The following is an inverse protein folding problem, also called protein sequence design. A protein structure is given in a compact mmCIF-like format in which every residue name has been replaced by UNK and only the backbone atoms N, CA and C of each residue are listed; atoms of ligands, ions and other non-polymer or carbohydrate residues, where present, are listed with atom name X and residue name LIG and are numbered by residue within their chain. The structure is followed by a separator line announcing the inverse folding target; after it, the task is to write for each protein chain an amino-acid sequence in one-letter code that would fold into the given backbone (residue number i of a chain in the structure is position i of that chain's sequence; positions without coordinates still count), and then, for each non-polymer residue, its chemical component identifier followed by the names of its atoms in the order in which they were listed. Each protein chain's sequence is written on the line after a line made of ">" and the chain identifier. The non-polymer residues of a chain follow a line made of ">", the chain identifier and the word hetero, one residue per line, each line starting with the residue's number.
data_IF_329873516197
#
_entry.id   IF_329873516197
#
_cell.length_a   1.000
_cell.length_b   1.000
_cell.length_c   1.000
_cell.angle_alpha   90.00
_cell.angle_beta   90.00
_cell.angle_gamma   90.00
#
_symmetry.space_group_name_H-M   'P 1'
#
loop_
_entity.id
_entity.type
_entity.pdbx_description
1 polymer ?
#
# COMPACT_ATOMS: atom_id res chain seq x y z
N UNK A 1 -37.36 -23.89 47.82
CA UNK A 1 -36.44 -25.24 46.56
C UNK A 1 -35.94 -24.00 45.96
N UNK A 2 -34.47 -23.90 45.57
CA UNK A 2 -33.70 -23.18 44.23
C UNK A 2 -33.82 -23.31 43.49
N UNK A 3 -33.88 -21.49 42.49
CA UNK A 3 -34.15 -21.89 41.41
C UNK A 3 -32.45 -21.60 40.61
N UNK A 4 -32.10 -22.46 39.88
CA UNK A 4 -30.39 -22.10 39.82
C UNK A 4 -30.73 -21.22 38.18
N UNK A 5 -29.70 -20.29 38.09
CA UNK A 5 -29.70 -19.86 36.57
C UNK A 5 -28.48 -20.64 35.54
N UNK A 6 -28.97 -20.93 34.84
CA UNK A 6 -28.47 -21.67 33.98
C UNK A 6 -27.13 -20.72 33.11
N UNK A 7 -26.27 -20.08 33.35
CA UNK A 7 -25.45 -19.06 32.72
C UNK A 7 -24.47 -19.74 31.49
N UNK A 8 -25.05 -20.09 30.31
CA UNK A 8 -25.15 -20.12 28.87
C UNK A 8 -23.60 -18.75 28.78
N UNK A 9 -22.35 -20.00 28.92
CA UNK A 9 -21.42 -18.61 28.28
C UNK A 9 -21.22 -19.02 26.69
N UNK A 10 -21.56 -18.08 26.02
CA UNK A 10 -21.45 -18.07 24.36
C UNK A 10 -19.65 -17.35 24.05
N UNK A 11 -19.14 -19.49 23.79
CA UNK A 11 -17.55 -18.62 23.39
C UNK A 11 -17.18 -18.30 21.88
N UNK A 12 -17.18 -16.77 22.15
CA UNK A 12 -16.78 -16.03 21.16
C UNK A 12 -15.16 -16.51 20.22
N UNK A 13 -15.52 -17.93 19.25
CA UNK A 13 -14.54 -18.25 18.19
C UNK A 13 -13.49 -17.37 17.78
N UNK A 14 -13.28 -16.58 18.33
CA UNK A 14 -12.21 -15.94 17.06
C UNK A 14 -11.45 -16.47 16.54
N UNK A 15 -11.74 -16.80 15.06
CA UNK A 15 -11.10 -17.30 14.18
C UNK A 15 -9.73 -16.99 13.35
N UNK A 16 -8.59 -16.98 13.42
CA UNK A 16 -7.55 -15.97 12.81
C UNK A 16 -8.24 -16.07 11.58
N UNK A 17 -8.36 -14.87 10.78
CA UNK A 17 -8.32 -14.70 8.96
C UNK A 17 -6.67 -14.57 9.34
N UNK A 18 -6.30 -15.96 8.35
CA UNK A 18 -4.68 -15.46 7.73
C UNK A 18 -4.45 -14.67 6.63
N UNK A 19 -3.65 -13.37 6.92
CA UNK A 19 -3.47 -12.59 6.02
C UNK A 19 -2.52 -13.49 5.13
N UNK A 20 -2.78 -13.94 4.01
CA UNK A 20 -1.92 -14.17 2.72
C UNK A 20 -0.99 -13.11 2.17
N UNK A 21 -0.21 -13.09 2.80
CA UNK A 21 1.43 -12.18 1.89
C UNK A 21 1.34 -13.37 0.28
N UNK A 22 1.02 -12.04 -0.43
CA UNK A 22 1.14 -12.06 -1.70
C UNK A 22 2.27 -12.04 -1.98
N UNK A 23 3.27 -13.48 -2.00
CA UNK A 23 4.69 -13.03 -2.30
C UNK A 23 4.34 -12.78 -3.92
N UNK A 24 5.38 -12.45 -4.64
CA UNK A 24 5.40 -12.44 -6.09
C UNK A 24 5.14 -11.02 -6.94
N UNK A 25 5.34 -11.08 -7.96
CA UNK A 25 4.74 -9.96 -8.63
C UNK A 25 3.87 -9.09 -8.49
N UNK A 26 3.94 -7.74 -8.91
CA UNK A 26 3.18 -6.49 -8.03
C UNK A 26 3.52 -5.59 -7.09
N UNK A 27 4.71 -5.29 -6.79
CA UNK A 27 5.12 -4.38 -5.56
C UNK A 27 5.92 -3.44 -6.82
N UNK A 28 6.21 -2.20 -5.93
CA UNK A 28 6.99 -0.99 -6.34
C UNK A 28 8.21 -1.16 -5.63
N UNK A 29 9.38 -0.79 -6.22
CA UNK A 29 11.01 0.20 -5.46
C UNK A 29 10.64 1.62 -5.54
N UNK A 30 11.20 2.10 -4.53
CA UNK A 30 11.35 3.65 -4.81
C UNK A 30 13.05 3.76 -5.74
N UNK A 31 13.21 4.65 -6.85
CA UNK A 31 14.49 4.40 -7.11
C UNK A 31 14.44 6.36 -7.88
N UNK A 32 15.52 6.52 -7.92
CA UNK A 32 15.54 8.21 -8.89
C UNK A 32 14.71 9.23 -7.47
N UNK A 33 14.94 8.91 -6.72
CA UNK A 33 15.11 9.51 -5.34
C UNK A 33 16.30 10.02 -4.48
N UNK A 34 16.37 11.26 -4.53
CA UNK A 34 17.75 11.55 -4.03
C UNK A 34 17.57 10.95 -2.42
N UNK A 35 18.85 10.75 -1.39
CA UNK A 35 19.29 10.25 -0.95
C UNK A 35 18.19 11.31 0.71
N UNK A 36 18.23 11.98 0.47
CA UNK A 36 17.90 13.24 1.02
C UNK A 36 15.89 14.33 0.64
N UNK A 37 15.76 13.21 -0.12
CA UNK A 37 14.58 13.44 -0.62
C UNK A 37 13.58 12.75 -0.33
N UNK A 38 11.71 12.77 -1.21
CA UNK A 38 11.15 11.69 -0.82
C UNK A 38 10.16 11.70 -1.78
N UNK A 39 10.04 9.96 -2.13
CA UNK A 39 8.85 9.64 -3.02
C UNK A 39 7.44 10.13 -2.58
N UNK A 40 6.65 11.31 -2.89
CA UNK A 40 5.53 12.04 -2.69
C UNK A 40 4.34 10.89 -3.58
N UNK A 41 2.98 10.15 -2.36
CA UNK A 41 2.09 9.80 -2.92
C UNK A 41 1.19 10.73 -3.17
N UNK A 42 0.42 10.56 -4.46
CA UNK A 42 -0.29 11.69 -4.75
C UNK A 42 -1.89 11.30 -4.61
N UNK A 43 -3.03 12.11 -4.25
CA UNK A 43 -4.62 11.88 -4.04
C UNK A 43 -5.14 11.92 -5.71
N UNK A 44 -4.77 11.89 -6.72
CA UNK A 44 -5.46 12.25 -8.05
C UNK A 44 -3.59 11.94 -8.94
N UNK A 45 -3.78 11.57 -9.96
CA UNK A 45 -2.83 11.10 -11.24
C UNK A 45 -2.21 12.26 -11.36
N UNK A 46 -1.98 13.08 -10.97
CA UNK A 46 -0.89 14.76 -11.17
C UNK A 46 -0.20 15.53 -10.07
N UNK A 47 0.64 16.05 -10.59
CA UNK A 47 1.85 16.54 -9.80
C UNK A 47 1.27 18.10 -8.75
N UNK A 48 0.24 18.25 -9.58
CA UNK A 48 -0.74 19.65 -8.83
C UNK A 48 -1.49 19.25 -7.56
N UNK A 49 -1.91 17.58 -7.69
CA UNK A 49 -2.64 17.04 -6.64
C UNK A 49 -1.75 17.28 -4.86
N UNK A 50 -3.04 17.08 -4.18
CA UNK A 50 -2.87 17.03 -2.64
C UNK A 50 -1.57 15.66 -2.55
N UNK A 51 -0.47 16.32 -2.00
CA UNK A 51 0.19 14.90 -1.27
C UNK A 51 -0.73 14.28 -0.18
N UNK A 52 -0.67 12.80 -0.18
CA UNK A 52 -1.25 11.70 0.78
C UNK A 52 -0.45 11.62 1.61
N UNK A 53 1.11 10.97 1.64
CA UNK A 53 2.28 10.35 2.30
C UNK A 53 3.58 11.01 1.46
N UNK A 54 4.57 11.15 2.16
CA UNK A 54 6.24 11.19 1.35
C UNK A 54 6.75 10.02 2.32
N UNK A 55 7.07 9.30 0.84
CA UNK A 55 8.09 8.07 1.73
C UNK A 55 9.57 8.62 1.21
N UNK A 56 10.95 8.25 2.27
CA UNK A 56 11.90 8.53 2.12
C UNK A 56 12.60 7.66 1.49
N UNK A 57 13.86 7.82 0.23
CA UNK A 57 14.42 7.00 0.01
C UNK A 57 14.72 5.73 0.09
N UNK A 58 14.68 5.55 1.59
CA UNK A 58 15.18 4.45 2.42
C UNK A 58 14.42 3.56 3.08
N UNK A 59 13.19 3.94 2.84
CA UNK A 59 11.64 3.83 3.81
C UNK A 59 11.64 2.17 3.69
N UNK A 60 11.01 1.21 4.55
CA UNK A 60 10.76 -0.05 4.52
C UNK A 60 9.33 -0.33 4.49
N UNK A 61 8.36 0.16 3.95
CA UNK A 61 6.92 0.00 3.88
C UNK A 61 6.62 -0.51 2.27
N UNK A 62 5.90 -1.05 2.19
CA UNK A 62 5.13 -1.71 1.14
C UNK A 62 4.49 -1.32 0.17
N UNK A 63 5.29 -1.04 -1.38
CA UNK A 63 4.15 0.13 -2.40
C UNK A 63 3.67 -1.03 -3.32
N UNK A 64 2.71 -1.35 -2.96
CA UNK A 64 1.93 -2.44 -3.95
C UNK A 64 1.05 -1.65 -5.23
N UNK A 65 0.83 -2.10 -6.45
CA UNK A 65 0.33 -1.56 -7.43
C UNK A 65 -0.81 -2.06 -7.40
N UNK A 66 -1.63 -1.33 -7.36
CA UNK A 66 -3.39 -1.38 -7.61
C UNK A 66 -4.15 -1.62 -8.86
N UNK A 67 -3.39 -1.38 -10.12
CA UNK A 67 -3.78 -1.09 -11.37
C UNK A 67 -2.71 -0.87 -12.34
N UNK A 68 -3.17 -0.87 -13.33
CA UNK A 68 -2.11 -0.27 -14.68
C UNK A 68 -1.81 1.14 -14.51
N UNK A 69 -0.30 1.68 -14.91
CA UNK A 69 -0.05 2.66 -14.90
C UNK A 69 -0.71 3.25 -15.82
N UNK A 70 -1.22 4.58 -15.90
CA UNK A 70 -1.91 5.30 -17.10
C UNK A 70 -1.23 6.58 -17.08
N UNK A 71 -1.68 7.39 -18.54
CA UNK A 71 -2.15 6.55 -20.01
C UNK A 71 -0.91 5.52 -20.38
N UNK A 72 -1.63 4.55 -20.76
CA UNK A 72 -0.85 3.75 -21.44
C UNK A 72 -0.06 4.42 -22.89
N UNK A 73 -0.28 5.38 -23.32
CA UNK A 73 -0.32 5.50 -24.58
C UNK A 73 1.10 6.69 -24.89
N UNK A 74 1.89 7.13 -23.23
CA UNK A 74 2.76 7.85 -22.88
C UNK A 74 3.92 6.64 -22.63
N UNK A 75 5.28 7.30 -22.55
CA UNK A 75 6.46 6.22 -21.93
C UNK A 75 6.33 6.45 -20.73
N UNK A 76 6.56 5.56 -20.14
CA UNK A 76 6.69 4.35 -18.62
C UNK A 76 6.50 5.79 -17.73
N UNK A 77 7.75 6.98 -17.62
CA UNK A 77 8.45 7.37 -16.74
C UNK A 77 7.55 8.66 -16.83
N UNK A 78 6.64 8.75 -17.14
CA UNK A 78 5.62 9.84 -17.51
C UNK A 78 4.18 9.34 -17.05
N UNK A 79 3.77 8.17 -16.47
CA UNK A 79 2.85 7.71 -16.45
C UNK A 79 2.09 7.94 -14.67
N UNK A 80 1.42 7.93 -14.50
CA UNK A 80 1.08 7.91 -13.18
C UNK A 80 0.48 5.88 -12.24
N UNK A 81 1.29 5.73 -11.59
CA UNK A 81 0.53 4.63 -11.28
C UNK A 81 -0.05 4.11 -9.99
N UNK A 82 -1.33 3.86 -9.70
CA UNK A 82 -2.32 3.63 -8.76
C UNK A 82 -0.98 2.44 -7.71
N UNK A 83 -1.17 3.01 -6.74
CA UNK A 83 -0.55 2.32 -5.38
C UNK A 83 -1.09 1.89 -4.37
N UNK A 84 -1.38 1.23 -3.45
CA UNK A 84 -1.38 0.96 -2.17
C UNK A 84 0.33 0.65 -1.39
N UNK A 85 0.41 2.05 -0.32
CA UNK A 85 1.17 2.16 0.37
C UNK A 85 1.08 1.79 1.82
N UNK A 86 1.74 0.09 2.40
CA UNK A 86 0.90 -0.57 3.77
C UNK A 86 2.54 -0.63 4.73
N UNK A 87 2.60 0.58 5.76
CA UNK A 87 3.65 0.78 6.65
C UNK A 87 2.86 0.31 8.19
N UNK A 88 3.49 0.36 9.02
CA UNK A 88 3.18 -0.09 10.85
C UNK A 88 1.92 -0.72 11.11
N UNK A 89 1.37 1.00 11.04
CA UNK A 89 0.51 1.28 11.59
C UNK A 89 -1.33 1.57 10.68
N UNK A 90 -0.68 1.12 9.13
CA UNK A 90 -2.15 1.22 8.60
C UNK A 90 -1.73 1.27 6.65
N UNK A 91 -2.51 0.89 5.96
CA UNK A 91 -2.31 0.86 4.53
C UNK A 91 -3.24 2.60 3.95
N UNK A 92 -2.34 3.19 3.08
CA UNK A 92 -3.08 4.41 2.55
C UNK A 92 -2.73 3.97 0.78
N UNK A 93 -3.78 5.23 0.61
CA UNK A 93 -4.22 4.64 -1.47
C UNK A 93 -3.39 6.14 -2.20
N UNK A 94 -3.12 5.75 -3.03
CA UNK A 94 -3.02 7.36 -3.96
C UNK A 94 -2.02 6.77 -5.23
N UNK A 95 -1.53 7.82 -5.40
CA UNK A 95 -0.78 7.77 -7.12
C UNK A 95 0.55 7.98 -6.77
N UNK A 96 1.81 7.57 -7.43
CA UNK A 96 3.20 7.58 -7.66
C UNK A 96 3.48 7.86 -9.22
N UNK A 97 4.81 8.97 -9.47
CA UNK A 97 5.21 8.79 -10.39
C UNK A 97 5.88 7.82 -11.01
N UNK A 98 5.76 6.94 -12.32
CA UNK A 98 6.35 5.65 -12.80
C UNK A 98 8.02 6.34 -12.62
N UNK A 99 8.14 7.54 -12.95
CA UNK A 99 9.76 8.03 -13.02
C UNK A 99 10.48 7.40 -11.55
N UNK A 100 9.87 7.30 -10.81
CA UNK A 100 10.38 7.18 -9.14
C UNK A 100 10.38 5.60 -8.86
N UNK A 101 9.88 5.02 -9.75
CA UNK A 101 9.60 3.05 -9.53
C UNK A 101 9.96 2.04 -10.49
N UNK A 102 10.20 1.45 -9.71
CA UNK A 102 10.41 0.05 -10.60
C UNK A 102 9.27 -1.43 -9.74
N UNK A 103 9.21 -1.67 -11.23
CA UNK A 103 8.66 -3.01 -10.43
C UNK A 103 9.71 -4.32 -9.56
N UNK A 104 9.00 -5.05 -8.51
CA UNK A 104 9.62 -5.47 -7.95
C UNK A 104 9.07 -6.94 -7.05
N UNK A 105 8.96 -8.05 -6.76
CA UNK A 105 8.61 -8.32 -5.86
C UNK A 105 8.00 -8.11 -4.47
N UNK A 106 6.77 -8.80 -4.57
CA UNK A 106 6.21 -8.29 -3.10
C UNK A 106 7.17 -9.08 -1.69
N UNK A 107 6.97 -9.20 -0.51
CA UNK A 107 7.84 -10.03 0.13
C UNK A 107 6.86 -10.41 1.21
#
# INVERSE_FOLDING_TARGET
>A
MFSKPIIIALALAVFPVSAHATTGPGCLRVVNVDAGDALNVRARPSAKSRIVISIPANNYGVLALKGECTPKTIPWGQRWCPVSYSYEDGTLHGFVKARFVRDQECP
#
